data_IF_127314304877
#
_entry.id   IF_127314304877
#
_cell.length_a   1.000
_cell.length_b   1.000
_cell.length_c   1.000
_cell.angle_alpha   90.00
_cell.angle_beta   90.00
_cell.angle_gamma   90.00
#
_symmetry.space_group_name_H-M   'P 1'
#
loop_
_entity.id
_entity.type
_entity.pdbx_description
1 polymer ?
#
# COMPACT_ATOMS: atom_id res chain seq x y z
N UNK A 1 -3.47 31.24 33.17
CA UNK A 1 -2.41 31.54 32.61
C UNK A 1 -1.95 29.97 32.08
N UNK A 2 -1.85 29.67 30.74
CA UNK A 2 -1.51 28.45 29.86
C UNK A 2 -1.04 27.36 30.21
N UNK A 3 -2.10 26.22 29.67
CA UNK A 3 -1.12 26.21 28.38
C UNK A 3 -2.14 24.93 27.40
N UNK A 4 -2.86 25.29 26.43
CA UNK A 4 -3.38 24.54 25.39
C UNK A 4 -2.73 23.32 25.61
N UNK A 5 -3.33 21.99 25.27
CA UNK A 5 -2.86 20.52 24.80
C UNK A 5 -2.32 20.47 23.21
N UNK A 6 -1.70 21.62 23.02
CA UNK A 6 -0.91 21.36 22.01
C UNK A 6 0.65 22.51 21.91
N UNK A 7 0.84 22.65 23.23
CA UNK A 7 1.62 23.61 23.68
C UNK A 7 2.72 22.33 24.19
N UNK A 8 3.88 22.10 23.65
CA UNK A 8 5.31 21.89 23.78
C UNK A 8 5.87 20.76 22.57
N UNK A 9 5.57 21.04 21.73
CA UNK A 9 7.11 20.71 20.85
C UNK A 9 8.58 21.69 22.17
N UNK A 10 8.37 21.12 22.90
CA UNK A 10 9.76 21.90 23.80
C UNK A 10 11.25 21.52 23.47
N UNK A 11 11.20 22.54 23.15
CA UNK A 11 12.52 22.77 22.01
C UNK A 11 12.27 23.20 20.83
N UNK A 12 13.71 24.07 20.44
CA UNK A 12 13.99 24.48 18.94
C UNK A 12 13.88 23.04 17.72
N UNK A 13 14.64 22.07 18.45
CA UNK A 13 14.73 20.46 17.72
C UNK A 13 13.89 19.93 17.61
N UNK A 14 12.51 19.35 18.38
CA UNK A 14 11.51 18.92 18.01
C UNK A 14 10.41 19.72 17.11
N UNK A 15 10.65 20.78 16.97
CA UNK A 15 10.09 21.63 15.67
C UNK A 15 10.79 21.23 14.28
N UNK A 16 12.24 21.42 14.61
CA UNK A 16 12.68 20.50 13.25
C UNK A 16 12.66 19.20 12.98
N UNK A 17 12.73 18.38 13.65
CA UNK A 17 12.12 16.60 13.34
C UNK A 17 10.89 17.02 12.95
N UNK A 18 10.05 17.74 13.42
CA UNK A 18 8.80 17.56 12.96
C UNK A 18 8.54 17.95 11.23
N UNK A 19 9.41 19.38 10.97
CA UNK A 19 9.66 19.70 9.55
C UNK A 19 10.39 18.53 8.87
N UNK A 20 11.25 17.96 9.39
CA UNK A 20 11.92 16.89 8.43
C UNK A 20 11.01 16.24 7.96
N UNK A 21 10.02 15.61 9.18
CA UNK A 21 9.34 14.31 9.14
C UNK A 21 8.52 14.91 7.92
N UNK A 22 7.89 15.56 7.96
CA UNK A 22 6.38 16.24 7.60
C UNK A 22 7.32 16.27 6.37
N UNK A 23 8.20 16.62 5.87
CA UNK A 23 8.89 17.08 4.70
C UNK A 23 9.17 15.63 3.70
N UNK A 24 9.73 14.36 4.28
CA UNK A 24 10.30 13.54 3.93
C UNK A 24 8.81 12.55 3.81
N UNK A 25 7.96 12.52 4.61
CA UNK A 25 6.36 11.72 3.95
C UNK A 25 5.69 12.62 2.71
N UNK A 26 6.20 14.31 2.47
CA UNK A 26 5.43 14.48 1.46
C UNK A 26 6.34 14.23 0.37
N UNK A 27 7.49 14.09 0.64
CA UNK A 27 8.47 13.91 -0.56
C UNK A 27 7.82 12.18 -1.42
N UNK A 28 7.50 11.60 -0.38
CA UNK A 28 7.35 10.55 -0.62
C UNK A 28 5.87 10.10 -1.28
N UNK A 29 4.83 11.31 -0.76
CA UNK A 29 3.53 10.67 -1.46
C UNK A 29 3.37 11.33 -3.06
N UNK A 30 4.31 12.74 -3.10
CA UNK A 30 4.41 13.24 -4.54
C UNK A 30 4.82 12.50 -5.43
N UNK A 31 5.76 11.68 -5.08
CA UNK A 31 7.42 10.84 -5.66
C UNK A 31 7.01 9.25 -5.74
N UNK A 32 6.45 8.94 -5.02
CA UNK A 32 5.86 7.56 -4.86
C UNK A 32 5.68 6.81 -6.26
N UNK A 33 5.13 6.94 -7.24
CA UNK A 33 5.58 6.27 -8.66
C UNK A 33 6.47 6.84 -9.80
N UNK A 34 7.31 8.35 -9.41
CA UNK A 34 7.07 9.24 -10.76
C UNK A 34 9.59 9.95 -10.87
N UNK A 35 9.66 9.13 -9.19
CA UNK A 35 11.56 9.27 -9.85
C UNK A 35 11.71 8.31 -9.29
N UNK A 36 13.15 7.53 -9.90
CA UNK A 36 13.72 6.21 -9.33
C UNK A 36 14.32 6.79 -7.44
N UNK A 37 14.28 5.93 -6.95
CA UNK A 37 14.62 5.59 -5.91
C UNK A 37 14.07 6.88 -4.51
N UNK A 38 13.55 7.35 -5.01
CA UNK A 38 13.00 8.90 -4.43
C UNK A 38 11.84 7.75 -3.42
N UNK A 39 11.39 6.97 -3.84
CA UNK A 39 10.48 5.93 -2.85
C UNK A 39 11.41 5.30 -1.43
N UNK A 40 12.81 5.42 -1.36
CA UNK A 40 13.77 5.32 -0.68
C UNK A 40 14.16 6.45 0.06
N UNK A 41 13.90 7.43 -0.48
CA UNK A 41 15.11 8.92 -0.17
C UNK A 41 13.91 9.33 1.09
N UNK A 42 12.65 9.36 0.67
CA UNK A 42 11.84 9.74 1.93
C UNK A 42 12.06 8.89 3.71
N UNK A 43 12.00 7.46 3.03
CA UNK A 43 11.84 6.56 4.46
C UNK A 43 13.25 6.49 5.23
N UNK A 44 14.54 6.91 4.22
CA UNK A 44 15.72 6.91 4.44
C UNK A 44 16.04 7.91 5.60
N UNK A 45 15.89 9.03 5.14
CA UNK A 45 15.71 10.43 5.61
C UNK A 45 15.00 9.84 7.27
N UNK A 46 14.07 9.39 7.21
CA UNK A 46 13.51 8.86 8.50
C UNK A 46 13.78 8.06 9.26
N UNK A 47 14.08 7.04 8.84
CA UNK A 47 14.90 5.94 9.60
C UNK A 47 16.03 6.94 10.41
N UNK A 48 17.08 7.89 9.53
CA UNK A 48 18.27 8.17 10.21
C UNK A 48 17.70 8.85 11.54
N UNK A 49 16.40 9.51 11.13
CA UNK A 49 15.54 10.87 12.67
C UNK A 49 15.27 9.81 13.41
N UNK A 50 14.88 8.77 13.01
CA UNK A 50 14.48 7.65 13.76
C UNK A 50 15.59 7.61 15.12
N UNK A 51 16.73 6.57 14.37
CA UNK A 51 17.98 6.27 15.27
C UNK A 51 18.40 7.06 15.76
N UNK A 52 19.17 8.59 15.01
CA UNK A 52 19.68 9.70 15.84
C UNK A 52 18.82 11.03 16.28
N UNK A 53 18.49 11.33 15.65
CA UNK A 53 17.13 12.16 16.16
C UNK A 53 16.15 12.21 17.64
N UNK A 54 15.92 11.19 18.10
CA UNK A 54 15.01 10.52 18.87
C UNK A 54 15.21 10.12 20.02
N UNK A 55 14.85 10.88 21.31
CA UNK A 55 14.72 10.94 22.94
C UNK A 55 13.85 9.64 22.86
N UNK A 56 14.43 8.27 22.85
CA UNK A 56 13.59 6.92 22.42
C UNK A 56 12.80 6.36 23.89
N UNK A 57 13.11 6.76 24.72
CA UNK A 57 12.57 6.68 26.02
C UNK A 57 11.65 7.36 26.19
N UNK A 58 10.83 8.82 25.39
CA UNK A 58 9.71 9.26 25.52
C UNK A 58 9.12 8.66 24.35
N UNK A 59 9.43 8.37 23.58
CA UNK A 59 8.61 7.76 22.45
C UNK A 59 7.98 6.40 22.78
N UNK A 60 8.80 5.44 23.67
CA UNK A 60 8.33 4.20 23.79
C UNK A 60 7.52 4.24 24.77
N UNK A 61 7.32 5.33 25.90
CA UNK A 61 6.59 5.18 27.16
C UNK A 61 5.22 5.82 27.03
N UNK A 62 4.74 6.33 25.79
CA UNK A 62 3.49 7.07 24.88
C UNK A 62 2.60 6.07 23.50
N UNK A 63 2.94 4.50 23.34
CA UNK A 63 2.82 3.94 22.15
C UNK A 63 1.41 3.05 22.73
N UNK A 64 -0.06 3.30 22.10
CA UNK A 64 -1.18 2.26 22.32
C UNK A 64 -0.95 0.79 21.87
N UNK A 65 -1.57 0.20 22.27
CA UNK A 65 -1.68 -1.14 22.11
C UNK A 65 -1.98 -1.63 20.41
N UNK A 66 -2.57 -0.76 19.83
CA UNK A 66 -2.88 -1.26 18.45
C UNK A 66 -1.64 -0.51 17.85
N UNK A 67 -0.69 0.07 17.87
CA UNK A 67 0.32 1.04 17.55
C UNK A 67 1.40 -0.30 17.55
N UNK A 68 1.33 -1.15 19.24
CA UNK A 68 2.28 -2.19 18.96
C UNK A 68 1.92 -3.14 18.14
N UNK A 69 0.47 -3.63 17.78
CA UNK A 69 0.12 -4.72 17.34
C UNK A 69 0.87 -4.30 15.46
N UNK A 70 0.48 -3.30 15.07
CA UNK A 70 0.98 -2.93 13.73
C UNK A 70 2.54 -2.84 14.12
N UNK A 71 3.56 -2.67 15.02
CA UNK A 71 4.82 -2.98 14.86
C UNK A 71 5.46 -4.39 15.18
N UNK A 72 4.36 -4.93 15.77
CA UNK A 72 4.42 -6.54 16.28
C UNK A 72 4.47 -7.73 14.75
N UNK A 73 3.28 -6.72 13.89
CA UNK A 73 3.55 -7.95 12.60
C UNK A 73 3.79 -7.75 11.80
N UNK A 74 5.21 -6.47 11.63
CA UNK A 74 5.85 -6.03 10.92
C UNK A 74 7.36 -6.70 11.28
N UNK A 75 7.43 -6.78 12.74
CA UNK A 75 8.51 -7.54 13.27
C UNK A 75 7.99 -9.38 13.31
N UNK A 76 7.22 -9.63 13.00
CA UNK A 76 7.04 -10.84 13.23
C UNK A 76 7.05 -11.46 11.14
N UNK A 77 6.91 -10.40 10.17
CA UNK A 77 6.78 -10.77 9.16
C UNK A 77 8.19 -10.83 9.42
N UNK A 78 9.44 -10.25 9.56
CA UNK A 78 10.56 -10.16 9.45
C UNK A 78 11.06 -11.55 10.34
N UNK A 79 10.86 -12.17 11.52
CA UNK A 79 11.06 -13.03 11.78
C UNK A 79 10.74 -14.16 11.08
N UNK A 80 9.29 -14.25 10.02
CA UNK A 80 9.08 -15.09 9.65
C UNK A 80 9.72 -15.40 7.90
N UNK A 81 10.53 -14.35 7.95
CA UNK A 81 11.33 -14.40 6.72
C UNK A 81 12.79 -14.75 6.89
N UNK A 82 13.45 -14.21 8.27
CA UNK A 82 14.82 -14.54 8.90
C UNK A 82 15.30 -16.08 9.47
N UNK A 83 13.93 -16.54 10.23
CA UNK A 83 14.19 -17.87 11.20
C UNK A 83 14.57 -19.25 9.88
N UNK A 84 13.96 -18.82 8.45
CA UNK A 84 14.07 -20.07 7.18
C UNK A 84 15.24 -19.67 6.83
N UNK A 85 15.56 -17.97 6.68
CA UNK A 85 16.79 -17.78 5.64
C UNK A 85 18.02 -18.49 6.75
N UNK A 86 18.06 -18.24 7.92
CA UNK A 86 19.34 -18.57 8.71
C UNK A 86 19.30 -20.19 8.81
N UNK A 87 18.09 -21.01 9.13
CA UNK A 87 17.97 -22.44 8.97
C UNK A 87 18.57 -23.28 7.94
N UNK A 88 18.52 -22.59 6.31
CA UNK A 88 18.82 -23.06 5.48
C UNK A 88 20.30 -22.21 4.81
N UNK A 89 20.63 -21.57 5.71
CA UNK A 89 22.24 -21.14 5.43
C UNK A 89 22.17 -20.18 4.38
N UNK A 90 21.44 -19.34 4.15
CA UNK A 90 20.84 -18.52 3.16
C UNK A 90 21.95 -17.26 2.81
N UNK A 91 22.58 -16.71 1.94
CA UNK A 91 23.49 -15.89 1.77
C UNK A 91 22.66 -14.48 2.54
N UNK A 92 23.90 -13.59 3.33
CA UNK A 92 23.24 -12.29 4.24
C UNK A 92 22.35 -11.27 2.83
N UNK A 93 22.65 -11.79 1.54
CA UNK A 93 21.79 -10.68 0.81
C UNK A 93 20.25 -10.77 0.50
N UNK A 94 20.13 -12.04 0.73
CA UNK A 94 18.70 -12.83 1.26
C UNK A 94 17.85 -11.77 2.25
N UNK A 95 18.83 -11.02 3.61
CA UNK A 95 17.94 -10.50 4.82
C UNK A 95 17.81 -9.46 4.17
N UNK A 96 18.29 -8.47 2.54
CA UNK A 96 18.06 -7.40 2.70
C UNK A 96 16.59 -6.39 2.74
N UNK A 97 15.80 -7.31 1.88
CA UNK A 97 14.59 -7.50 1.56
C UNK A 97 13.61 -7.37 3.40
N UNK A 98 14.08 -7.76 3.87
CA UNK A 98 13.20 -8.75 5.18
C UNK A 98 13.67 -7.33 6.37
N UNK A 99 15.19 -7.01 5.94
CA UNK A 99 15.13 -5.99 6.80
C UNK A 99 14.62 -4.38 7.34
N UNK A 100 13.79 -4.19 5.96
CA UNK A 100 12.83 -3.07 5.60
C UNK A 100 11.92 -3.21 6.84
N UNK A 101 11.55 -4.16 7.08
CA UNK A 101 10.25 -4.31 8.18
C UNK A 101 10.68 -4.19 9.37
N UNK A 102 11.89 -3.71 9.83
CA UNK A 102 12.65 -3.44 11.32
C UNK A 102 12.59 -1.58 11.08
N UNK A 103 13.31 -1.31 9.71
CA UNK A 103 13.02 -0.06 9.63
C UNK A 103 11.59 0.64 9.45
N UNK A 104 11.19 -0.27 9.08
CA UNK A 104 9.26 0.25 9.61
C UNK A 104 8.78 0.38 10.21
N UNK A 105 9.25 -0.22 11.22
CA UNK A 105 8.87 0.25 12.31
C UNK A 105 9.51 0.94 13.56
N UNK A 106 10.88 1.19 13.37
CA UNK A 106 11.94 2.40 13.62
C UNK A 106 10.82 3.26 13.52
N UNK A 107 10.56 3.91 11.88
CA UNK A 107 9.58 4.97 11.38
C UNK A 107 8.55 4.95 11.66
N UNK A 108 7.75 3.58 11.95
CA UNK A 108 6.16 3.64 12.39
C UNK A 108 6.30 4.60 13.81
N UNK A 109 7.24 4.35 14.73
CA UNK A 109 7.86 5.22 16.24
C UNK A 109 7.60 6.60 16.01
N UNK A 110 8.75 6.58 15.24
CA UNK A 110 8.85 7.92 14.94
C UNK A 110 7.68 9.03 14.60
N UNK A 111 7.21 8.31 13.30
CA UNK A 111 5.79 9.19 12.63
C UNK A 111 4.85 9.29 13.73
N UNK A 112 4.72 8.22 14.71
CA UNK A 112 3.78 8.26 15.59
C UNK A 112 3.89 9.53 16.64
N UNK A 113 5.14 10.21 16.62
CA UNK A 113 5.39 11.52 17.32
C UNK A 113 5.22 12.65 16.48
N UNK A 114 6.01 12.23 15.39
CA UNK A 114 5.98 13.28 14.15
C UNK A 114 4.83 13.23 13.16
N UNK A 115 3.79 12.92 13.19
CA UNK A 115 2.86 12.96 12.28
C UNK A 115 2.40 13.64 11.17
N UNK A 116 2.03 13.71 9.75
CA UNK A 116 1.65 14.51 9.11
C UNK A 116 -0.26 14.63 9.29
N UNK A 117 -0.21 15.51 8.89
CA UNK A 117 -1.88 15.50 9.15
C UNK A 117 -2.63 14.99 7.84
N UNK A 118 -3.97 15.10 8.04
CA UNK A 118 -4.99 14.39 7.72
C UNK A 118 -4.80 15.18 6.30
N UNK A 119 -5.36 16.09 6.31
CA UNK A 119 -5.29 17.52 5.32
C UNK A 119 -4.11 17.34 4.31
N UNK A 120 -2.74 17.51 4.99
CA UNK A 120 -1.72 17.20 4.11
C UNK A 120 -1.41 15.64 3.40
N UNK A 121 -1.34 14.68 4.50
CA UNK A 121 -1.18 13.05 3.64
C UNK A 121 -2.07 12.96 2.16
N UNK A 122 -3.57 13.39 2.70
CA UNK A 122 -4.45 13.55 1.77
C UNK A 122 -4.24 14.33 0.41
N UNK A 123 -3.92 15.78 0.74
CA UNK A 123 -3.72 16.56 -0.28
C UNK A 123 -2.44 15.97 -1.45
N UNK A 124 -1.20 15.59 -0.67
CA UNK A 124 -0.05 15.44 -1.07
C UNK A 124 -0.30 13.89 -2.18
N UNK A 125 -1.18 13.35 -1.47
CA UNK A 125 -1.49 11.76 -2.22
C UNK A 125 -2.49 12.65 -3.42
N UNK A 126 -3.40 13.12 -3.84
CA UNK A 126 -3.51 13.63 -4.45
C UNK A 126 -2.88 14.82 -5.73
N UNK A 127 -1.74 15.07 -5.08
CA UNK A 127 -1.10 15.74 -6.01
C UNK A 127 0.05 14.73 -6.65
N UNK A 128 0.71 13.98 -5.61
CA UNK A 128 0.77 12.70 -6.47
C UNK A 128 0.54 11.99 -7.73
N UNK A 129 -0.69 11.71 -7.13
CA UNK A 129 -1.74 11.02 -8.27
C UNK A 129 -1.90 11.90 -9.56
N UNK A 130 -2.38 13.25 -9.66
CA UNK A 130 -2.16 14.48 -10.23
C UNK A 130 -0.98 13.87 -11.29
N UNK A 131 0.44 14.27 -10.30
CA UNK A 131 2.02 13.81 -11.22
C UNK A 131 1.81 12.49 -12.08
N UNK A 132 1.50 11.69 -11.39
CA UNK A 132 1.39 10.29 -12.38
C UNK A 132 0.32 10.52 -13.59
N UNK A 133 -1.10 10.94 -13.59
CA UNK A 133 -1.07 10.96 -15.02
C UNK A 133 -0.76 11.88 -15.69
N UNK A 134 -0.10 13.28 -15.50
CA UNK A 134 0.65 14.21 -15.78
C UNK A 134 1.64 13.62 -16.87
N UNK A 135 2.58 12.56 -15.70
CA UNK A 135 3.83 12.21 -16.68
C UNK A 135 3.09 10.64 -17.28
N UNK A 136 1.98 10.06 -17.12
CA UNK A 136 1.68 9.26 -18.35
C UNK A 136 0.75 9.88 -19.59
N UNK A 137 0.53 11.00 -19.06
CA UNK A 137 -0.15 11.61 -20.49
C UNK A 137 1.05 12.13 -21.33
N UNK A 138 2.13 12.62 -21.04
CA UNK A 138 3.06 12.72 -21.29
C UNK A 138 3.89 11.73 -22.24
N UNK A 139 4.26 10.77 -21.61
CA UNK A 139 4.85 9.19 -22.05
C UNK A 139 4.11 9.09 -23.30
N UNK A 140 2.50 9.12 -23.11
CA UNK A 140 1.64 8.14 -24.25
C UNK A 140 1.49 9.12 -25.61
N UNK A 141 1.58 10.72 -24.90
CA UNK A 141 0.82 11.12 -26.14
C UNK A 141 2.16 11.76 -26.96
N UNK A 142 3.32 12.36 -26.26
CA UNK A 142 4.41 13.40 -26.84
C UNK A 142 5.82 12.07 -27.10
N UNK A 143 5.56 10.74 -26.66
CA UNK A 143 7.33 9.89 -26.43
C UNK A 143 6.13 8.75 -26.86
N UNK A 144 5.21 8.42 -27.75
CA UNK A 144 4.52 7.72 -28.51
C UNK A 144 4.21 6.01 -27.25
N UNK A 145 4.62 6.12 -26.13
CA UNK A 145 4.82 4.82 -25.20
C UNK A 145 3.52 4.05 -25.32
N UNK A 146 3.45 3.01 -26.01
CA UNK A 146 2.25 1.81 -25.88
C UNK A 146 2.27 1.29 -24.48
N UNK A 147 3.40 1.52 -23.67
CA UNK A 147 2.95 0.89 -22.16
C UNK A 147 3.90 1.76 -21.60
N UNK A 148 2.91 2.69 -20.40
CA UNK A 148 3.93 3.82 -19.69
C UNK A 148 4.21 2.64 -18.41
N UNK A 149 5.65 2.97 -18.06
CA UNK A 149 6.23 2.85 -17.03
C UNK A 149 6.97 4.06 -15.92
N UNK A 150 7.46 3.71 -15.34
CA UNK A 150 8.63 4.55 -14.37
C UNK A 150 9.39 3.30 -13.60
N UNK A 151 10.82 3.43 -13.73
CA UNK A 151 12.07 2.90 -13.36
C UNK A 151 12.12 2.12 -13.77
N UNK A 152 11.63 1.14 -15.17
CA UNK A 152 11.52 -0.01 -16.02
C UNK A 152 10.73 -1.25 -15.48
N UNK A 153 9.53 -0.40 -14.34
CA UNK A 153 8.21 -1.39 -14.04
C UNK A 153 6.88 -1.23 -14.28
N UNK A 154 5.86 -1.25 -15.78
CA UNK A 154 4.97 -0.62 -15.57
C UNK A 154 3.63 -1.04 -14.70
N UNK A 155 3.98 -2.32 -13.85
CA UNK A 155 3.29 -2.40 -13.00
C UNK A 155 3.28 -2.17 -11.48
N UNK A 156 4.01 -1.82 -10.83
CA UNK A 156 4.71 -0.87 -10.06
C UNK A 156 4.03 0.32 -10.05
N UNK A 157 4.40 1.11 -11.00
CA UNK A 157 4.01 2.33 -11.87
C UNK A 157 2.75 2.26 -11.43
N UNK A 158 1.65 1.39 -12.71
CA UNK A 158 0.32 1.48 -12.24
C UNK A 158 -0.40 1.40 -11.19
N UNK A 159 -0.21 -0.05 -10.56
CA UNK A 159 -0.60 -0.18 -9.08
C UNK A 159 -0.34 0.85 -7.83
N UNK A 160 0.87 1.49 -8.36
CA UNK A 160 0.94 2.85 -7.21
C UNK A 160 0.14 4.09 -7.40
N UNK A 161 -0.41 3.82 -8.48
CA UNK A 161 -0.59 5.33 -9.38
C UNK A 161 -2.55 4.81 -9.18
N UNK A 162 -3.12 3.43 -8.89
CA UNK A 162 -3.95 3.00 -8.67
C UNK A 162 -4.12 3.38 -6.96
N UNK A 163 -3.16 3.15 -6.47
CA UNK A 163 -3.41 3.61 -4.66
C UNK A 163 -3.25 4.80 -4.52
N UNK A 164 -2.73 5.76 -5.18
CA UNK A 164 -2.50 7.38 -5.07
C UNK A 164 -4.31 7.69 -5.65
N UNK A 165 -4.55 7.11 -6.33
CA UNK A 165 -6.26 7.56 -7.01
C UNK A 165 -7.42 6.74 -5.92
N UNK A 166 -7.03 5.89 -5.55
CA UNK A 166 -7.85 5.70 -4.07
C UNK A 166 -7.71 6.49 -2.77
N UNK A 167 -6.36 6.30 -2.71
CA UNK A 167 -6.48 7.74 -1.24
C UNK A 167 -7.13 9.26 -1.69
N UNK A 168 -7.13 9.22 -2.80
CA UNK A 168 -7.38 10.75 -3.39
C UNK A 168 -9.27 10.66 -3.57
N UNK A 169 -9.56 9.51 -3.88
CA UNK A 169 -10.90 9.02 -3.45
C UNK A 169 -11.67 9.40 -2.48
N UNK A 170 -10.99 8.77 -1.32
CA UNK A 170 -11.54 8.55 0.05
C UNK A 170 -11.30 10.09 0.64
N UNK A 171 -10.44 10.92 0.15
CA UNK A 171 -10.19 12.27 0.06
C UNK A 171 -12.00 13.34 0.10
N UNK A 172 -12.39 12.96 -1.05
CA UNK A 172 -13.36 13.50 -1.71
C UNK A 172 -14.43 13.09 -0.67
N UNK A 173 -14.89 12.19 0.25
CA UNK A 173 -15.44 12.40 2.05
C UNK A 173 -15.25 13.09 2.47
N UNK A 174 -13.78 13.77 2.76
CA UNK A 174 -13.50 14.33 3.58
C UNK A 174 -13.44 15.78 3.54
N UNK A 175 -13.26 16.28 1.99
CA UNK A 175 -13.30 17.39 1.37
C UNK A 175 -14.74 17.93 1.45
N UNK A 176 -16.08 17.24 1.38
CA UNK A 176 -17.41 17.72 1.54
C UNK A 176 -17.65 18.66 2.95
N UNK A 177 -16.88 18.09 3.89
CA UNK A 177 -16.81 18.67 5.51
C UNK A 177 -16.06 19.64 5.26
N UNK A 178 -14.89 20.43 4.59
CA UNK A 178 -14.38 21.38 4.55
C UNK A 178 -14.99 22.57 4.23
N UNK A 179 -14.36 24.02 4.44
CA UNK A 179 -14.50 24.97 4.47
C UNK A 179 -14.78 25.53 2.77
N UNK A 180 -13.48 25.25 1.79
CA UNK A 180 -13.61 25.18 0.72
C UNK A 180 -13.67 23.63 -0.27
N UNK A 181 -14.87 23.46 0.33
CA UNK A 181 -15.05 22.35 -0.23
C UNK A 181 -15.15 22.01 -1.56
N UNK A 182 -15.43 23.04 -2.49
CA UNK A 182 -15.55 22.90 -3.71
C UNK A 182 -13.73 22.56 -4.36
N UNK A 183 -13.24 23.25 -4.11
CA UNK A 183 -11.98 23.19 -4.12
C UNK A 183 -11.32 22.21 -3.82
N UNK A 184 -11.17 21.67 -3.25
CA UNK A 184 -10.73 19.74 -2.69
C UNK A 184 -11.00 19.01 -2.84
N UNK A 185 -12.65 19.06 -3.10
CA UNK A 185 -13.40 18.15 -3.95
C UNK A 185 -12.56 18.20 -5.81
N UNK A 186 -12.84 18.86 -6.03
CA UNK A 186 -11.89 19.41 -7.62
C UNK A 186 -10.67 18.50 -7.48
N UNK A 187 -9.17 18.86 -6.19
CA UNK A 187 -8.08 18.62 -6.39
C UNK A 187 -7.99 16.68 -6.32
N UNK A 188 -9.28 16.31 -5.51
CA UNK A 188 -8.95 15.12 -5.36
C UNK A 188 -9.76 14.18 -6.34
N UNK A 189 -10.77 14.79 -7.24
CA UNK A 189 -11.65 14.28 -8.29
C UNK A 189 -10.09 14.45 -9.59
N UNK A 190 -9.66 15.18 -9.46
CA UNK A 190 -8.31 15.17 -10.30
C UNK A 190 -7.29 14.43 -10.35
N UNK A 191 -7.12 14.19 -8.99
CA UNK A 191 -6.26 13.19 -8.34
C UNK A 191 -6.79 11.55 -8.63
N UNK A 192 -7.79 11.59 -8.66
CA UNK A 192 -8.64 9.99 -8.91
C UNK A 192 -8.59 10.02 -10.58
N UNK A 193 -9.39 10.73 -11.41
CA UNK A 193 -8.65 11.10 -13.04
C UNK A 193 -7.46 10.55 -12.74
N UNK A 194 -6.11 11.26 -12.78
CA UNK A 194 -4.88 11.08 -12.94
C UNK A 194 -4.21 9.92 -12.57
N UNK A 195 -4.00 9.51 -11.36
CA UNK A 195 -4.02 7.95 -11.22
C UNK A 195 -4.75 7.02 -11.59
N UNK A 196 -5.76 7.03 -12.37
CA UNK A 196 -6.32 6.34 -13.01
C UNK A 196 -6.33 5.99 -14.13
N UNK A 197 -6.25 7.36 -14.58
CA UNK A 197 -5.77 7.27 -16.16
C UNK A 197 -3.98 6.15 -16.41
N UNK A 198 -3.23 6.90 -15.12
CA UNK A 198 -1.53 6.01 -15.35
C UNK A 198 -2.07 5.37 -15.19
N UNK A 199 -2.70 4.29 -14.52
CA UNK A 199 -2.99 2.96 -14.17
C UNK A 199 -3.80 2.34 -15.37
N UNK A 200 -4.19 2.89 -15.96
CA UNK A 200 -4.83 2.62 -17.33
C UNK A 200 -3.90 2.29 -18.80
N UNK A 201 -3.22 3.29 -18.79
CA UNK A 201 -2.22 2.97 -19.58
C UNK A 201 -0.95 2.58 -19.67
N UNK A 202 -0.63 2.64 -18.03
CA UNK A 202 0.40 0.96 -17.62
C UNK A 202 0.45 -0.10 -18.29
N UNK A 203 -1.32 -0.55 -18.90
CA UNK A 203 -1.66 -1.50 -19.15
C UNK A 203 -1.38 -2.30 -17.85
N UNK A 204 -1.56 -2.47 -16.56
CA UNK A 204 -1.45 -2.84 -15.51
C UNK A 204 -2.59 -3.33 -15.26
N UNK A 205 -3.35 -4.75 -15.33
CA UNK A 205 -4.65 -5.26 -14.77
C UNK A 205 -5.02 -5.45 -13.52
N UNK A 206 -4.40 -5.59 -12.79
CA UNK A 206 -3.86 -6.51 -11.32
C UNK A 206 -4.85 -5.63 -10.70
N UNK A 207 -4.74 -3.62 -10.49
CA UNK A 207 -5.21 -3.10 -10.08
C UNK A 207 -6.44 -2.86 -9.99
N UNK A 208 -6.71 -3.00 -11.48
CA UNK A 208 -8.47 -2.83 -11.87
C UNK A 208 -9.33 -4.32 -11.21
N UNK A 209 -8.68 -5.38 -11.46
CA UNK A 209 -9.06 -6.35 -10.48
C UNK A 209 -9.67 -6.49 -8.92
N UNK A 210 -9.14 -5.29 -8.53
CA UNK A 210 -9.67 -4.67 -7.39
C UNK A 210 -10.45 -4.22 -7.24
N UNK A 211 -10.84 -3.34 -7.93
CA UNK A 211 -11.28 -2.38 -7.84
C UNK A 211 -13.11 -3.02 -7.66
N UNK A 212 -13.68 -4.21 -7.69
CA UNK A 212 -15.11 -4.73 -7.42
C UNK A 212 -14.94 -4.97 -5.44
N UNK A 213 -13.86 -5.38 -5.32
CA UNK A 213 -13.89 -5.99 -4.10
C UNK A 213 -13.71 -3.99 -2.90
N UNK A 214 -12.89 -3.77 -3.50
CA UNK A 214 -12.63 -2.14 -2.93
C UNK A 214 -14.00 -1.52 -3.03
N UNK A 215 -15.30 -1.29 -3.82
CA UNK A 215 -16.30 -1.13 -4.11
C UNK A 215 -17.12 -2.06 -2.77
N UNK A 216 -16.81 -3.26 -2.78
CA UNK A 216 -18.11 -4.21 -1.52
C UNK A 216 -17.31 -3.69 0.02
N UNK A 217 -16.16 -3.16 0.36
CA UNK A 217 -16.07 -2.41 1.29
C UNK A 217 -16.47 -1.36 0.69
N UNK A 218 -16.43 0.04 0.08
CA UNK A 218 -17.26 0.91 0.13
C UNK A 218 -18.70 0.99 0.64
N UNK A 219 -19.35 -0.13 0.14
CA UNK A 219 -20.85 -0.40 0.28
C UNK A 219 -20.75 -0.74 1.57
N UNK A 220 -19.68 -1.57 2.03
CA UNK A 220 -19.75 -2.14 3.63
C UNK A 220 -20.01 -0.60 4.76
N UNK A 221 -19.08 0.27 4.73
CA UNK A 221 -18.85 1.51 4.78
C UNK A 221 -20.55 2.35 4.78
N UNK A 222 -20.71 2.61 3.52
CA UNK A 222 -21.61 3.79 3.90
C UNK A 222 -22.60 2.90 3.28
N UNK A 223 -23.18 1.66 3.70
CA UNK A 223 -24.43 1.30 3.16
C UNK A 223 -25.65 1.86 4.18
N UNK A 224 -25.56 2.38 5.42
CA UNK A 224 -26.84 3.49 5.93
C UNK A 224 -26.56 5.11 4.99
N UNK A 225 -25.61 5.45 4.34
CA UNK A 225 -25.86 6.67 3.75
C UNK A 225 -25.97 6.90 2.29
N UNK A 226 -25.84 5.72 1.78
CA UNK A 226 -26.05 5.13 0.59
C UNK A 226 -27.59 5.06 0.43
N UNK A 227 -28.23 4.21 0.99
CA UNK A 227 -30.21 4.49 1.41
C UNK A 227 -30.47 6.04 1.39
N UNK A 228 -29.47 7.10 1.65
CA UNK A 228 -30.23 8.44 1.51
C UNK A 228 -29.66 8.90 0.46
N UNK A 229 -30.48 9.40 -0.49
CA UNK A 229 -30.71 9.99 -1.91
C UNK A 229 -29.29 10.41 -2.68
N UNK A 230 -28.47 11.17 -2.17
CA UNK A 230 -27.97 11.90 -2.37
C UNK A 230 -26.11 11.76 -2.55
N UNK A 231 -25.76 10.23 -1.79
CA UNK A 231 -24.36 9.92 -1.84
C UNK A 231 -24.12 8.62 -3.07
N UNK A 232 -25.60 8.01 -3.15
CA UNK A 232 -25.85 7.13 -4.72
C UNK A 232 -24.85 7.96 -5.38
N UNK A 233 -25.61 9.28 -6.14
CA UNK A 233 -25.05 10.27 -6.85
C UNK A 233 -23.32 10.65 -7.31
N UNK A 234 -22.82 10.28 -6.05
CA UNK A 234 -21.25 10.81 -6.13
C UNK A 234 -20.47 9.65 -6.45
N UNK A 235 -20.96 8.32 -5.69
CA UNK A 235 -20.27 6.78 -6.13
C UNK A 235 -20.99 6.44 -7.24
N UNK A 236 -21.96 6.52 -7.97
CA UNK A 236 -22.48 6.46 -9.48
C UNK A 236 -21.53 7.58 -10.67
N UNK A 237 -21.18 8.82 -10.25
CA UNK A 237 -20.72 9.57 -10.81
C UNK A 237 -19.22 9.38 -10.90
N UNK A 238 -18.43 8.81 -9.65
CA UNK A 238 -16.77 8.33 -9.76
C UNK A 238 -17.03 6.51 -10.60
N UNK A 239 -18.03 5.96 -10.72
CA UNK A 239 -18.00 4.86 -10.85
C UNK A 239 -18.11 5.00 -12.47
N UNK A 240 -18.80 6.02 -12.82
CA UNK A 240 -19.31 6.33 -14.41
C UNK A 240 -18.23 7.29 -15.19
N UNK A 241 -17.58 7.96 -14.39
CA UNK A 241 -15.87 8.43 -14.63
C UNK A 241 -14.78 7.27 -15.10
N UNK A 242 -14.92 6.43 -13.79
CA UNK A 242 -13.82 5.21 -14.42
C UNK A 242 -14.44 4.26 -15.25
N UNK A 243 -16.14 3.90 -15.28
CA UNK A 243 -16.38 3.38 -16.43
C UNK A 243 -16.37 3.94 -18.17
N UNK A 244 -16.21 5.42 -17.60
CA UNK A 244 -16.26 6.02 -18.87
C UNK A 244 -14.88 6.10 -19.40
N UNK A 245 -13.68 5.93 -18.69
CA UNK A 245 -12.06 5.68 -18.81
C UNK A 245 -11.92 4.54 -19.35
N UNK A 246 -12.54 3.69 -18.99
CA UNK A 246 -12.90 2.12 -19.23
C UNK A 246 -13.20 1.69 -20.54
N UNK A 247 -14.54 2.62 -20.76
CA UNK A 247 -15.54 2.30 -22.43
C UNK A 247 -14.29 3.25 -23.38
N UNK A 248 -13.29 3.68 -23.27
CA UNK A 248 -12.70 4.38 -24.09
C UNK A 248 -11.49 3.07 -24.22
N UNK A 249 -11.23 2.40 -23.76
CA UNK A 249 -10.23 1.25 -23.80
C UNK A 249 -10.85 -0.54 -23.86
N UNK A 250 -12.13 -0.63 -24.01
CA UNK A 250 -12.39 -1.83 -23.77
C UNK A 250 -12.10 -3.12 -25.05
N UNK A 251 -11.93 -2.79 -26.31
CA UNK A 251 -10.62 -3.48 -26.76
C UNK A 251 -9.68 -3.52 -26.71
N UNK A 252 -9.02 -3.12 -25.75
CA UNK A 252 -7.65 -3.52 -25.23
C UNK A 252 -8.10 -4.51 -24.30
N UNK A 253 -8.88 -4.22 -23.34
CA UNK A 253 -9.00 -4.99 -21.78
C UNK A 253 -9.25 -6.40 -22.70
N UNK A 254 -10.47 -6.17 -23.33
CA UNK A 254 -11.00 -7.96 -24.08
C UNK A 254 -10.46 -8.78 -24.53
N UNK A 255 -9.57 -8.20 -25.75
CA UNK A 255 -8.57 -8.57 -26.51
C UNK A 255 -7.47 -8.94 -25.77
N UNK A 256 -7.13 -8.73 -24.58
CA UNK A 256 -5.92 -8.91 -23.60
C UNK A 256 -6.33 -9.59 -22.28
N UNK A 257 -7.88 -10.40 -22.44
CA UNK A 257 -8.73 -10.86 -21.52
C UNK A 257 -8.29 -11.92 -22.12
N UNK A 258 -8.83 -11.71 -23.66
CA UNK A 258 -9.27 -13.42 -24.41
C UNK A 258 -8.00 -13.96 -24.72
N UNK A 259 -6.36 -13.32 -24.85
CA UNK A 259 -5.29 -13.66 -25.34
C UNK A 259 -4.67 -14.77 -23.68
N UNK A 260 -5.06 -14.09 -22.49
CA UNK A 260 -4.68 -14.65 -21.46
C UNK A 260 -5.71 -16.23 -21.20
N UNK A 261 -6.70 -16.11 -21.87
CA UNK A 261 -8.18 -16.93 -21.43
C UNK A 261 -7.45 -18.33 -22.61
N UNK A 262 -6.77 -17.52 -23.67
CA UNK A 262 -6.03 -18.56 -24.99
C UNK A 262 -4.92 -19.58 -24.52
N UNK A 263 -4.22 -18.71 -24.20
CA UNK A 263 -2.82 -18.78 -23.37
C UNK A 263 -2.75 -20.23 -22.31
N UNK A 264 -3.83 -19.97 -21.38
CA UNK A 264 -4.52 -20.86 -20.34
C UNK A 264 -5.05 -21.86 -20.91
N UNK A 265 -6.06 -22.16 -22.26
CA UNK A 265 -6.33 -23.04 -22.63
C UNK A 265 -5.03 -24.02 -23.60
N UNK A 266 -4.21 -22.78 -24.26
CA UNK A 266 -3.19 -23.43 -24.97
C UNK A 266 -2.26 -24.44 -23.82
N UNK A 267 -2.02 -24.22 -22.85
CA UNK A 267 -1.29 -24.59 -21.51
C UNK A 267 -2.15 -25.70 -21.36
N UNK A 268 -3.15 -26.08 -21.20
CA UNK A 268 -3.67 -27.41 -20.58
C UNK A 268 -4.25 -28.83 -21.82
N UNK A 269 -4.22 -27.81 -23.22
CA UNK A 269 -4.78 -28.70 -23.76
C UNK A 269 -3.86 -29.07 -24.87
N UNK A 270 -2.69 -28.34 -25.33
CA UNK A 270 -1.36 -28.36 -26.10
C UNK A 270 -0.21 -28.47 -25.82
N UNK A 271 -0.12 -28.32 -23.96
CA UNK A 271 1.40 -28.32 -23.48
C UNK A 271 2.20 -26.81 -23.72
N UNK A 272 1.38 -25.57 -24.72
CA UNK A 272 2.23 -24.44 -24.86
C UNK A 272 2.32 -23.78 -23.43
N UNK A 273 3.62 -23.71 -22.77
CA UNK A 273 4.25 -23.47 -21.63
C UNK A 273 5.11 -21.91 -22.23
N UNK A 274 5.48 -21.55 -23.07
CA UNK A 274 6.31 -20.60 -23.31
C UNK A 274 5.53 -19.35 -23.50
N UNK A 275 4.38 -18.78 -22.75
CA UNK A 275 3.69 -17.66 -23.01
C UNK A 275 3.65 -17.00 -21.65
N UNK A 276 2.78 -15.71 -21.11
CA UNK A 276 2.99 -15.22 -20.66
C UNK A 276 1.95 -15.70 -19.30
N UNK A 277 1.18 -16.52 -19.74
CA UNK A 277 0.59 -17.12 -18.69
C UNK A 277 0.96 -18.79 -18.76
N UNK A 278 1.03 -19.23 -19.19
CA UNK A 278 2.13 -20.74 -19.42
C UNK A 278 3.35 -20.44 -18.15
N UNK A 279 4.05 -19.81 -18.23
CA UNK A 279 5.59 -19.15 -17.49
C UNK A 279 5.13 -18.98 -16.16
N UNK A 280 3.81 -18.40 -15.42
CA UNK A 280 3.67 -18.02 -14.18
C UNK A 280 2.62 -19.42 -14.10
N UNK A 281 2.04 -20.23 -14.61
CA UNK A 281 1.43 -22.08 -13.97
C UNK A 281 2.49 -22.56 -13.68
N UNK A 282 3.70 -22.42 -14.63
CA UNK A 282 4.88 -23.29 -14.44
C UNK A 282 5.55 -23.35 -13.10
N UNK A 283 5.87 -21.36 -12.74
CA UNK A 283 6.43 -20.87 -12.09
C UNK A 283 5.27 -21.34 -10.36
N UNK A 284 3.75 -21.17 -10.40
CA UNK A 284 3.58 -21.57 -9.91
C UNK A 284 3.47 -23.33 -8.93
N UNK A 285 3.27 -23.94 -10.18
CA UNK A 285 3.94 -25.59 -10.21
C UNK A 285 5.07 -25.84 -9.38
N UNK A 286 5.97 -25.26 -9.72
CA UNK A 286 7.82 -25.26 -9.23
C UNK A 286 7.26 -24.80 -7.31
N UNK A 287 7.16 -23.30 -7.20
CA UNK A 287 6.43 -22.97 -5.84
C UNK A 287 5.92 -23.89 -5.14
N UNK A 288 4.77 -24.33 -5.42
CA UNK A 288 3.83 -25.60 -4.97
C UNK A 288 4.86 -26.64 -4.53
N UNK A 289 5.35 -27.16 -5.60
CA UNK A 289 6.61 -28.17 -4.97
C UNK A 289 7.50 -27.76 -4.07
N UNK A 290 8.08 -26.97 -4.72
CA UNK A 290 8.55 -26.49 -3.32
C UNK A 290 8.04 -26.40 -1.70
N UNK A 291 7.19 -25.72 -1.77
CA UNK A 291 6.46 -26.26 -0.77
C UNK A 291 6.09 -27.25 -0.13
N UNK A 292 5.67 -27.97 -1.05
CA UNK A 292 5.55 -29.55 -0.64
C UNK A 292 6.45 -30.61 -0.18
N UNK A 293 7.43 -30.43 -0.40
CA UNK A 293 8.55 -30.35 0.15
C UNK A 293 9.27 -30.40 1.84
N UNK A 294 8.55 -28.87 2.23
CA UNK A 294 8.98 -28.66 3.36
C UNK A 294 7.94 -27.66 3.43
N UNK A 295 6.93 -28.02 4.21
CA UNK A 295 6.13 -27.11 4.26
C UNK A 295 5.60 -26.47 5.64
N UNK A 296 6.66 -26.85 6.50
CA UNK A 296 6.78 -25.70 7.55
C UNK A 296 7.88 -24.64 7.71
N UNK A 297 8.89 -24.70 7.05
CA UNK A 297 9.61 -23.69 7.10
C UNK A 297 10.12 -22.80 5.82
N UNK A 298 9.20 -24.09 4.91
CA UNK A 298 9.50 -23.72 3.26
C UNK A 298 11.19 -24.06 2.45
N UNK A 299 11.12 -24.01 1.43
CA UNK A 299 12.72 -24.32 1.05
C UNK A 299 13.87 -23.24 1.14
N UNK A 300 13.27 -22.34 1.46
CA UNK A 300 14.46 -21.22 0.97
C UNK A 300 14.91 -20.89 -0.40
N UNK A 301 15.06 -19.51 -0.39
CA UNK A 301 15.07 -19.25 -1.87
C UNK A 301 16.29 -20.22 -2.61
N UNK A 302 17.18 -20.60 -2.05
CA UNK A 302 18.25 -21.78 -3.16
C UNK A 302 17.63 -22.74 -3.36
N UNK A 303 16.61 -23.32 -2.14
CA UNK A 303 15.95 -24.86 -2.47
C UNK A 303 15.02 -24.74 -3.13
N UNK A 304 14.32 -23.29 -3.58
CA UNK A 304 13.31 -23.37 -4.45
C UNK A 304 13.57 -22.99 -6.17
N UNK A 305 15.12 -22.55 -6.40
CA UNK A 305 15.70 -22.29 -7.75
C UNK A 305 16.27 -24.17 -7.66
N UNK A 306 16.85 -24.73 -6.87
CA UNK A 306 16.48 -26.38 -6.95
C UNK A 306 15.67 -26.98 -7.53
N UNK A 307 14.73 -26.61 -6.94
CA UNK A 307 12.88 -26.97 -7.22
C UNK A 307 12.99 -26.59 -8.72
N UNK A 308 13.06 -25.84 -9.16
CA UNK A 308 12.82 -25.21 -10.46
C UNK A 308 14.03 -25.79 -11.42
N UNK A 309 15.06 -25.74 -11.36
CA UNK A 309 15.95 -26.61 -12.06
C UNK A 309 15.96 -27.70 -12.16
N UNK A 310 15.77 -28.65 -10.96
CA UNK A 310 15.19 -30.31 -11.25
C UNK A 310 13.77 -30.04 -12.29
N UNK A 311 12.96 -29.39 -12.42
CA UNK A 311 11.65 -29.39 -12.42
C UNK A 311 12.25 -29.14 -14.46
N UNK A 312 12.56 -28.09 -14.56
CA UNK A 312 13.46 -28.12 -15.53
C UNK A 312 14.23 -28.83 -16.72
N UNK A 313 15.42 -29.95 -15.84
CA UNK A 313 15.98 -31.22 -16.62
C UNK A 313 14.63 -32.03 -16.39
N UNK A 314 14.22 -32.10 -15.96
CA UNK A 314 12.83 -33.21 -16.22
C UNK A 314 12.21 -32.98 -17.28
N UNK A 315 12.35 -31.62 -18.05
CA UNK A 315 11.34 -31.03 -18.84
C UNK A 315 9.87 -31.21 -18.37
N UNK A 316 9.44 -31.11 -17.06
CA UNK A 316 8.20 -30.49 -16.48
C UNK A 316 7.82 -29.55 -16.24
N UNK A 317 8.28 -28.08 -16.69
CA UNK A 317 8.53 -26.93 -16.72
C UNK A 317 9.12 -26.52 -17.99
N UNK A 318 8.93 -24.81 -18.26
CA UNK A 318 9.57 -24.00 -19.55
C UNK A 318 11.08 -23.82 -18.94
N UNK A 319 12.00 -23.73 -19.38
CA UNK A 319 13.40 -23.71 -19.09
C UNK A 319 13.27 -21.82 -18.71
N UNK A 320 12.57 -21.49 -19.25
CA UNK A 320 12.24 -19.86 -19.57
C UNK A 320 12.28 -19.36 -17.70
N UNK A 321 11.68 -20.20 -17.32
CA UNK A 321 11.27 -20.13 -15.86
C UNK A 321 12.38 -19.70 -14.81
N UNK A 322 13.68 -20.26 -15.16
CA UNK A 322 15.07 -20.06 -14.38
C UNK A 322 15.93 -18.84 -14.44
N UNK A 323 14.92 -17.69 -15.68
CA UNK A 323 15.44 -16.48 -15.59
C UNK A 323 14.79 -15.24 -14.46
N UNK A 324 13.94 -15.89 -13.90
CA UNK A 324 12.76 -15.62 -13.09
C UNK A 324 13.05 -15.50 -11.45
N UNK A 325 13.45 -14.40 -11.00
CA UNK A 325 13.69 -14.35 -9.34
C UNK A 325 12.79 -14.75 -8.03
N UNK A 326 11.39 -14.59 -8.95
CA UNK A 326 10.25 -15.09 -8.32
C UNK A 326 9.20 -15.03 -9.28
N UNK A 327 8.22 -16.25 -8.43
CA UNK A 327 7.13 -16.83 -9.16
C UNK A 327 5.98 -16.29 -9.19
N UNK A 328 5.51 -14.62 -9.31
CA UNK A 328 4.49 -13.55 -9.81
C UNK A 328 3.58 -14.25 -9.02
N UNK A 329 3.68 -14.66 -7.80
CA UNK A 329 2.39 -14.44 -6.88
C UNK A 329 2.98 -14.65 -5.49
N UNK A 330 2.62 -13.39 -5.05
CA UNK A 330 3.45 -13.44 -3.48
C UNK A 330 2.78 -14.50 -2.49
N UNK A 331 1.80 -14.97 -2.49
CA UNK A 331 1.27 -16.47 -1.68
C UNK A 331 2.53 -17.69 -1.80
N UNK A 332 2.28 -18.19 -3.34
CA UNK A 332 2.92 -18.73 -3.54
C UNK A 332 4.59 -18.84 -3.65
N UNK A 333 5.24 -17.75 -3.49
CA UNK A 333 6.61 -17.35 -3.18
C UNK A 333 6.95 -17.84 -1.47
N UNK A 334 5.89 -16.90 -1.22
CA UNK A 334 6.15 -16.90 0.56
C UNK A 334 6.11 -18.74 0.80
N UNK A 335 5.15 -19.47 0.29
CA UNK A 335 4.98 -20.77 0.73
C UNK A 335 6.43 -21.59 0.06
N UNK A 336 6.53 -21.22 -0.90
CA UNK A 336 7.69 -21.75 -1.41
C UNK A 336 9.01 -21.55 -0.64
N UNK A 337 9.29 -20.39 -0.12
CA UNK A 337 10.47 -20.00 0.26
C UNK A 337 10.53 -20.22 1.97
N UNK A 338 9.42 -20.22 2.71
CA UNK A 338 9.37 -19.66 3.71
C UNK A 338 8.08 -20.54 4.75
N UNK A 339 7.44 -21.41 3.78
CA UNK A 339 6.34 -22.17 4.42
C UNK A 339 5.29 -21.35 4.76
N UNK A 340 4.49 -22.56 6.17
CA UNK A 340 2.96 -21.98 6.41
C UNK A 340 3.48 -21.24 7.39
N UNK A 341 4.75 -20.87 8.10
CA UNK A 341 4.87 -20.39 8.83
C UNK A 341 5.51 -18.45 8.70
N UNK A 342 5.90 -18.79 7.53
CA UNK A 342 5.43 -17.55 6.31
C UNK A 342 4.71 -16.97 5.96
N UNK A 343 3.76 -17.95 5.48
CA UNK A 343 2.78 -17.68 5.21
C UNK A 343 1.80 -16.89 6.01
N UNK A 344 1.79 -17.65 7.23
CA UNK A 344 1.07 -16.96 8.73
C UNK A 344 1.53 -15.68 8.69
N UNK A 345 2.59 -15.36 8.53
CA UNK A 345 3.33 -14.23 8.95
C UNK A 345 2.80 -13.00 7.89
N UNK A 346 2.71 -13.01 6.53
CA UNK A 346 2.68 -12.78 5.22
C UNK A 346 0.91 -12.43 5.39
N UNK A 347 0.40 -13.05 5.63
CA UNK A 347 -1.61 -12.96 6.26
C UNK A 347 -1.44 -11.80 7.01
N UNK A 348 -0.70 -12.45 8.45
CA UNK A 348 -1.02 -11.48 9.58
C UNK A 348 -0.53 -10.02 9.04
N UNK A 349 0.43 -10.18 8.01
CA UNK A 349 0.82 -8.30 7.73
C UNK A 349 0.01 -7.80 6.87
N UNK A 350 -0.81 -8.47 6.24
CA UNK A 350 -2.07 -7.89 5.22
C UNK A 350 -3.62 -8.07 6.19
N UNK A 351 -3.89 -8.56 6.95
CA UNK A 351 -5.26 -8.79 7.84
C UNK A 351 -5.29 -7.86 8.54
N UNK A 352 -3.79 -7.46 10.07
CA UNK A 352 -4.36 -6.78 11.25
C UNK A 352 -4.31 -5.06 10.50
N UNK A 353 -3.15 -5.03 9.53
CA UNK A 353 -3.24 -3.18 9.43
C UNK A 353 -4.89 -3.21 8.55
N UNK A 354 -5.48 -3.77 8.03
CA UNK A 354 -6.53 -4.34 6.67
C UNK A 354 -8.00 -3.86 8.39
N UNK A 355 -7.82 -4.76 9.58
CA UNK A 355 -8.75 -4.83 10.39
C UNK A 355 -8.66 -3.55 11.06
N UNK A 356 -7.46 -3.37 11.59
CA UNK A 356 -7.21 -1.49 11.95
C UNK A 356 -7.88 -0.44 11.76
N UNK A 357 -7.65 -0.36 10.54
CA UNK A 357 -8.20 0.68 9.31
C UNK A 357 -9.39 0.57 9.22
N UNK A 358 -10.05 -0.96 8.91
CA UNK A 358 -11.75 -0.82 8.91
C UNK A 358 -12.28 -0.76 9.80
N UNK A 359 -11.85 -0.79 10.86
CA UNK A 359 -12.74 -0.55 12.14
C UNK A 359 -12.84 0.69 12.44
N UNK A 360 -11.99 1.92 12.00
CA UNK A 360 -11.81 3.54 11.93
C UNK A 360 -12.41 3.62 10.51
N UNK A 361 -13.05 2.86 9.36
CA UNK A 361 -13.14 3.80 8.18
C UNK A 361 -15.23 3.84 8.46
N UNK A 362 -15.86 3.94 9.76
CA UNK A 362 -17.02 4.41 9.55
C UNK A 362 -16.84 5.84 10.98
N UNK A 363 -15.86 6.14 11.51
CA UNK A 363 -15.40 7.30 12.48
C UNK A 363 -15.95 8.23 12.08
N UNK A 364 -16.86 8.78 13.58
CA UNK A 364 -17.65 10.72 13.29
C UNK A 364 -16.36 11.60 12.65
N UNK A 365 -14.94 11.40 12.94
CA UNK A 365 -13.94 12.34 12.30
C UNK A 365 -13.89 12.02 11.17
N UNK A 366 -14.41 12.81 10.14
CA UNK A 366 -13.76 12.58 8.40
C UNK A 366 -12.55 12.30 8.21
N UNK A 367 -11.64 13.07 9.02
CA UNK A 367 -10.18 13.28 8.44
C UNK A 367 -9.66 11.58 8.86
N UNK A 368 -10.28 11.10 9.92
CA UNK A 368 -10.11 9.59 10.16
C UNK A 368 -10.80 8.36 9.62
N UNK A 369 -12.26 8.71 9.54
CA UNK A 369 -12.91 8.24 8.51
C UNK A 369 -12.03 8.25 6.87
N UNK A 370 -11.18 9.24 6.28
CA UNK A 370 -10.80 8.71 4.96
C UNK A 370 -10.14 8.60 4.93
N UNK A 371 -8.64 8.54 6.18
CA UNK A 371 -7.33 8.28 5.99
C UNK A 371 -7.21 6.44 6.30
N UNK A 372 -8.64 5.82 6.86
CA UNK A 372 -8.98 4.60 7.48
C UNK A 372 -9.36 4.24 6.21
N UNK A 373 -10.27 4.66 5.31
CA UNK A 373 -10.86 4.25 4.76
C UNK A 373 -9.76 3.92 3.37
N UNK A 374 -9.05 4.97 2.95
CA UNK A 374 -7.82 4.99 2.10
C UNK A 374 -6.76 3.83 2.53
N UNK A 375 -6.70 3.54 4.11
CA UNK A 375 -5.70 2.62 4.04
C UNK A 375 -6.37 1.26 4.28
N UNK A 376 -7.92 1.07 3.93
CA UNK A 376 -8.26 -0.41 3.63
C UNK A 376 -8.41 -0.88 2.24
N UNK A 377 -8.71 0.28 1.57
CA UNK A 377 -8.22 0.44 -0.02
C UNK A 377 -7.02 -0.09 -0.25
N UNK A 378 -5.74 0.61 0.53
CA UNK A 378 -4.68 0.34 -0.11
C UNK A 378 -3.65 -1.44 0.02
N UNK A 379 -4.39 -1.68 1.56
CA UNK A 379 -4.22 -2.86 1.65
C UNK A 379 -4.90 -3.72 1.08
N UNK A 380 -6.23 -3.97 0.57
CA UNK A 380 -7.13 -5.12 0.03
C UNK A 380 -6.52 -4.58 -1.39
N UNK A 381 -5.90 -4.01 -2.32
CA UNK A 381 -5.47 -3.35 -3.22
C UNK A 381 -3.98 -4.03 -3.16
N UNK A 382 -3.44 -4.05 -2.52
CA UNK A 382 -1.86 -4.92 -2.39
C UNK A 382 -1.99 -6.50 -2.02
N UNK A 383 -3.43 -6.71 -1.37
CA UNK A 383 -3.58 -8.18 -1.20
C UNK A 383 -4.07 -9.04 -2.56
N UNK A 384 -5.34 -8.67 -3.38
CA UNK A 384 -5.43 -8.54 -4.41
C UNK A 384 -4.41 -8.62 -5.83
N UNK A 385 -3.59 -7.64 -5.62
CA UNK A 385 -2.36 -7.23 -7.14
C UNK A 385 -1.11 -8.89 -6.53
N UNK A 386 -1.15 -8.82 -5.38
CA UNK A 386 -0.49 -10.06 -5.17
C UNK A 386 -0.46 -11.22 -5.64
N UNK A 387 -1.88 -11.35 -5.83
CA UNK A 387 -2.35 -13.28 -6.42
C UNK A 387 -1.64 -13.10 -7.78
N UNK A 388 -1.18 -12.37 -8.39
CA UNK A 388 -0.53 -12.01 -9.84
C UNK A 388 0.95 -11.65 -10.43
N UNK A 389 1.19 -11.12 -8.80
CA UNK A 389 2.69 -10.57 -8.86
C UNK A 389 3.48 -10.90 -7.33
N UNK A 390 4.77 -10.66 -7.05
CA UNK A 390 5.50 -11.09 -5.83
C UNK A 390 5.99 -9.28 -5.72
N UNK A 391 5.01 -8.29 -5.41
CA UNK A 391 5.40 -7.62 -4.91
C UNK A 391 6.58 -7.31 -4.33
N UNK A 392 6.42 -7.75 -2.86
CA UNK A 392 7.47 -7.84 -1.88
C UNK A 392 9.16 -8.57 -1.89
N UNK A 393 8.75 -9.10 -3.11
CA UNK A 393 10.28 -9.90 -3.12
C UNK A 393 10.66 -9.23 -4.10
N UNK A 394 10.66 -7.58 -4.11
CA UNK A 394 11.38 -6.44 -4.84
C UNK A 394 11.41 -4.88 -3.95
N UNK A 395 12.21 -4.50 -3.66
CA UNK A 395 12.56 -3.10 -3.49
C UNK A 395 11.77 -2.28 -3.54
N UNK A 396 11.48 -2.24 -4.73
CA UNK A 396 10.08 -1.17 -4.65
C UNK A 396 8.64 -1.61 -3.82
N UNK A 397 8.44 -2.91 -4.40
CA UNK A 397 6.86 -3.14 -3.76
C UNK A 397 7.14 -3.36 -2.03
N UNK A 398 8.05 -3.80 -1.37
CA UNK A 398 8.29 -3.35 0.38
C UNK A 398 8.59 -2.10 0.23
N UNK A 399 8.58 -1.84 -0.36
CA UNK A 399 9.04 0.65 0.36
C UNK A 399 7.42 0.92 -0.04
N UNK A 400 7.27 0.57 -0.90
CA UNK A 400 5.16 0.75 -1.76
C UNK A 400 4.26 0.53 -0.27
N UNK A 401 4.17 -0.96 -0.04
CA UNK A 401 3.77 -1.63 1.46
C UNK A 401 3.85 -0.79 2.54
N UNK A 402 5.03 -1.20 3.10
CA UNK A 402 5.20 -0.95 4.28
C UNK A 402 5.61 0.67 4.85
N UNK A 403 5.93 1.46 4.09
CA UNK A 403 5.98 2.54 4.46
C UNK A 403 4.57 3.23 4.30
N UNK A 404 3.85 3.03 3.36
CA UNK A 404 2.19 3.97 3.14
C UNK A 404 1.58 3.17 4.17
N UNK A 405 1.65 2.01 4.89
CA UNK A 405 0.98 1.41 5.57
C UNK A 405 1.06 2.62 7.11
N UNK A 406 2.22 2.56 7.47
CA UNK A 406 2.85 2.88 8.89
C UNK A 406 2.01 4.47 8.38
N UNK A 407 2.72 5.42 7.82
CA UNK A 407 2.63 6.05 7.45
C UNK A 407 0.84 6.93 7.37
N UNK A 408 -0.17 5.99 7.15
CA UNK A 408 -1.54 6.11 7.15
C UNK A 408 -1.85 5.98 8.41
N UNK A 409 -1.33 4.77 8.56
CA UNK A 409 -1.61 4.92 10.83
C UNK A 409 -1.02 6.10 11.66
N UNK A 410 0.13 6.47 11.61
CA UNK A 410 0.79 7.62 11.77
C UNK A 410 -0.50 8.91 11.70
N UNK A 411 -0.82 9.45 10.72
CA UNK A 411 -2.06 10.27 10.21
C UNK A 411 -2.76 10.28 11.09
N UNK A 412 -3.65 8.73 11.27
CA UNK A 412 -4.54 8.35 11.79
C UNK A 412 -4.65 8.79 13.45
N UNK A 413 -3.66 7.95 13.82
CA UNK A 413 -3.67 8.46 15.72
C UNK A 413 -3.33 10.01 15.66
N UNK A 414 -2.62 10.94 14.46
CA UNK A 414 -2.70 12.27 15.23
C UNK A 414 -3.78 13.31 15.04
N UNK A 415 -4.97 12.59 14.06
CA UNK A 415 -5.95 12.88 13.64
C UNK A 415 -7.01 12.55 15.29
N UNK A 416 -7.13 11.18 16.06
CA UNK A 416 -7.80 10.44 16.91
C UNK A 416 -7.02 11.25 18.21
N UNK A 417 -5.94 11.64 18.46
CA UNK A 417 -5.46 12.39 19.68
C UNK A 417 -6.25 13.83 19.56
N UNK A 418 -6.18 14.69 18.38
CA UNK A 418 -6.70 15.90 18.02
C UNK A 418 -7.66 16.06 18.93
N UNK A 419 -8.62 15.19 18.08
CA UNK A 419 -10.57 14.72 18.34
C UNK A 419 -10.39 14.41 20.22
N UNK A 420 -9.90 13.74 20.58
CA UNK A 420 -9.70 13.93 22.23
C UNK A 420 -9.30 14.89 22.78
N UNK A 421 -8.40 15.59 22.91
CA UNK A 421 -7.84 17.10 23.05
C UNK A 421 -8.80 17.75 23.31
N UNK A 422 -9.60 17.98 22.19
CA UNK A 422 -10.76 18.97 21.16
C UNK A 422 -12.26 18.60 22.57
N UNK A 423 -12.02 17.46 22.60
CA UNK A 423 -13.27 16.78 23.56
C UNK A 423 -12.94 17.20 25.11
N UNK A 424 -11.98 17.13 25.33
CA UNK A 424 -11.49 16.98 26.48
C UNK A 424 -11.46 18.57 27.57
N UNK A 425 -10.98 19.71 26.24
CA UNK A 425 -10.96 21.05 26.67
C UNK A 425 -12.54 21.67 26.47
N UNK A 426 -13.33 20.79 25.77
CA UNK A 426 -14.97 21.73 25.78
C UNK A 426 -15.18 20.76 26.94
N UNK A 427 -15.24 19.68 27.55
CA UNK A 427 -15.55 19.24 28.86
C UNK A 427 -14.99 20.11 29.70
N UNK A 428 -14.06 20.73 30.08
CA UNK A 428 -12.99 21.69 31.11
C UNK A 428 -13.94 22.55 31.31
N UNK A 429 -13.53 23.14 30.16
CA UNK A 429 -14.40 24.86 29.52
C UNK A 429 -15.93 24.53 30.40
N UNK A 430 -16.71 23.58 30.17
CA UNK A 430 -18.04 23.46 30.44
C UNK A 430 -18.27 23.14 31.49
N UNK A 431 -17.86 22.53 32.42
CA UNK A 431 -17.84 22.10 33.73
C UNK A 431 -17.13 24.05 34.21
N UNK A 432 -16.70 24.33 33.93
CA UNK A 432 -16.11 25.81 34.66
C UNK A 432 -17.75 26.84 34.55
N UNK A 433 -18.10 26.53 33.54
CA UNK A 433 -19.40 27.70 33.22
C UNK A 433 -20.77 27.20 34.34
N UNK A 434 -20.49 25.84 34.65
CA UNK A 434 -21.86 25.27 35.70
C UNK A 434 -21.04 25.76 37.14
N UNK A 435 -20.05 25.48 37.47
CA UNK A 435 -19.63 26.44 38.84
C UNK A 435 -19.76 27.58 38.76
N UNK A 436 -20.27 28.76 38.14
CA UNK A 436 -20.21 29.85 38.42
C UNK A 436 -21.56 30.47 38.13
N UNK A 437 -22.52 29.55 38.13
CA UNK A 437 -23.92 29.55 38.40
C UNK A 437 -24.34 29.17 39.53
#
# INVERSE_FOLDING_TARGET
MNATGISRLSGSWDCKLAWISRFAVASYLVFYVLVPDFYVIGPALLLLMALFGCRWREILGGIDTQSQWLAGVFLLYFLGQAVPLIFHGEDVSEFDLSTRYIAAVLILLFVLKYPLSARGFLSLAAIGSLAAGAYAFYQAQFIGASRVSAFDNPIHYGNGAMALALLSLTGVGWAAKQKYHYCWIGLFLAGVVGGGYASLVSGTRSGWIAVPFIAVIAVYVFWQPIFRKKLISFVLLSLVVVGFSALLQVDMVEKRAQVAVDEFVDYYEEGRNGTSVGLRLDMWKAGMTAFIRNPLIGSGPGGTDAVIAELVADQRIHPAVENFRHLHNQYVDVMARYGLIGLTCYLMLLVVPFILFLQRARSESASVQALALGGSFFVALHAIVNLTQSMLERNIGVMMFAFMVIFIWGAIRAEESAVRNRKDQECFNGSRDVDMD
#
